data_IF_706870626732
#
_entry.id   IF_706870626732
#
_cell.length_a   1.000
_cell.length_b   1.000
_cell.length_c   1.000
_cell.angle_alpha   90.00
_cell.angle_beta   90.00
_cell.angle_gamma   90.00
#
_symmetry.space_group_name_H-M   'P 1'
#
loop_
_entity.id
_entity.type
_entity.pdbx_description
1 polymer ?
#
# COMPACT_ATOMS: atom_id res chain seq x y z
N UNK A 1 44.90 54.44 -51.02
CA UNK A 1 45.05 53.99 -52.48
C UNK A 1 43.43 53.50 -52.05
N UNK A 2 41.93 54.40 -52.23
CA UNK A 2 41.72 54.44 -53.69
C UNK A 2 41.05 53.33 -53.74
N UNK A 3 39.26 52.66 -54.54
CA UNK A 3 38.31 53.43 -54.22
C UNK A 3 37.14 52.43 -55.32
N UNK A 4 36.14 52.29 -54.86
CA UNK A 4 34.84 52.72 -55.58
C UNK A 4 34.58 50.98 -56.22
N UNK A 5 33.43 50.74 -56.03
CA UNK A 5 32.23 50.44 -56.80
C UNK A 5 32.13 50.99 -58.23
N UNK A 6 31.60 49.76 -59.07
CA UNK A 6 30.93 50.14 -60.43
C UNK A 6 29.91 48.98 -60.57
N UNK A 7 28.44 49.43 -61.11
CA UNK A 7 27.57 49.23 -61.49
C UNK A 7 27.30 49.37 -63.01
N UNK A 8 27.04 48.10 -63.85
CA UNK A 8 26.88 48.09 -64.91
C UNK A 8 25.45 47.68 -65.01
N UNK A 9 24.38 48.70 -65.34
CA UNK A 9 23.16 48.82 -66.42
C UNK A 9 23.13 46.96 -67.64
N UNK A 10 21.83 46.76 -67.82
CA UNK A 10 20.91 46.77 -68.91
C UNK A 10 20.06 46.14 -68.87
N UNK A 11 18.75 46.86 -68.91
CA UNK A 11 17.86 46.29 -68.94
C UNK A 11 17.26 45.32 -70.47
N UNK A 12 15.85 44.72 -69.86
CA UNK A 12 15.32 44.70 -71.05
C UNK A 12 13.61 44.33 -70.24
N UNK A 13 12.50 44.55 -70.40
CA UNK A 13 11.04 44.59 -70.18
C UNK A 13 10.75 43.62 -71.54
N UNK A 14 9.49 42.97 -71.24
CA UNK A 14 8.35 42.97 -70.68
C UNK A 14 7.31 41.82 -71.36
N UNK A 15 6.53 41.62 -70.25
CA UNK A 15 5.15 41.01 -70.89
C UNK A 15 4.93 39.30 -70.32
N UNK A 16 3.88 39.09 -69.66
CA UNK A 16 2.98 37.90 -69.07
C UNK A 16 2.58 37.30 -68.26
N UNK A 17 0.74 37.55 -67.53
CA UNK A 17 0.09 37.60 -66.27
C UNK A 17 0.02 36.14 -66.10
N UNK A 18 0.57 36.03 -64.79
CA UNK A 18 -0.91 35.44 -63.63
C UNK A 18 -0.17 35.09 -62.89
N UNK A 19 -0.53 35.51 -61.27
CA UNK A 19 -0.51 35.02 -59.82
C UNK A 19 -1.65 34.16 -59.50
N UNK A 20 -1.48 33.35 -58.25
CA UNK A 20 -0.59 33.29 -57.28
C UNK A 20 -0.76 32.01 -56.80
N UNK A 21 0.48 31.20 -56.34
CA UNK A 21 0.62 30.28 -55.37
C UNK A 21 1.48 30.19 -54.32
N UNK A 22 1.23 29.81 -53.04
CA UNK A 22 1.61 29.46 -51.68
C UNK A 22 2.80 29.34 -51.75
N UNK A 23 3.76 30.13 -50.37
CA UNK A 23 4.49 29.19 -49.26
C UNK A 23 4.39 30.10 -48.18
N UNK A 24 4.26 29.88 -47.73
CA UNK A 24 3.86 30.77 -45.95
C UNK A 24 4.68 30.43 -45.24
N UNK A 25 5.62 30.99 -44.51
CA UNK A 25 7.01 31.10 -43.66
C UNK A 25 6.21 30.42 -42.42
N UNK A 26 6.12 29.94 -41.58
CA UNK A 26 5.46 30.60 -40.05
C UNK A 26 6.53 30.74 -39.06
N UNK A 27 6.51 31.73 -38.73
CA UNK A 27 7.98 32.43 -37.88
C UNK A 27 7.22 31.96 -36.06
N UNK A 28 7.10 31.34 -34.77
CA UNK A 28 6.33 31.74 -33.88
C UNK A 28 6.80 33.29 -32.97
N UNK A 29 5.00 34.02 -32.81
CA UNK A 29 5.44 35.13 -32.08
C UNK A 29 5.13 34.43 -30.63
N UNK A 30 5.27 35.87 -29.67
CA UNK A 30 5.08 35.74 -28.48
C UNK A 30 3.93 36.50 -28.09
N UNK A 31 3.31 35.46 -27.13
CA UNK A 31 2.18 36.29 -26.68
C UNK A 31 1.92 35.63 -24.89
N UNK A 32 1.99 36.06 -23.59
CA UNK A 32 1.02 36.60 -22.82
C UNK A 32 0.58 35.66 -21.83
N UNK A 33 0.95 35.74 -20.55
CA UNK A 33 0.44 35.61 -19.46
C UNK A 33 -1.02 35.17 -19.58
N UNK A 34 -1.69 34.09 -18.92
CA UNK A 34 -2.95 34.11 -18.61
C UNK A 34 -2.84 33.76 -16.84
N UNK A 35 -3.69 34.79 -16.13
CA UNK A 35 -3.90 35.08 -14.85
C UNK A 35 -4.74 33.92 -14.61
N UNK A 36 -4.81 33.79 -13.52
CA UNK A 36 -6.01 32.77 -12.60
C UNK A 36 -6.99 33.12 -12.86
N UNK A 37 -7.83 31.89 -12.81
CA UNK A 37 -9.19 32.17 -12.75
C UNK A 37 -9.96 30.62 -12.62
N UNK A 38 -9.47 30.70 -11.55
CA UNK A 38 -9.46 28.79 -10.74
C UNK A 38 -11.84 29.51 -10.81
N UNK A 39 -12.01 28.97 -11.80
CA UNK A 39 -13.70 28.64 -12.00
C UNK A 39 -13.76 27.52 -11.01
N UNK A 40 -14.14 27.10 -9.62
CA UNK A 40 -14.79 26.05 -8.95
C UNK A 40 -15.82 25.14 -9.65
N UNK A 41 -15.66 24.63 -11.05
CA UNK A 41 -16.70 24.03 -11.19
C UNK A 41 -16.56 22.39 -10.15
N UNK A 42 -17.67 22.19 -9.63
CA UNK A 42 -18.04 21.19 -8.74
C UNK A 42 -17.66 19.79 -9.06
N UNK A 43 -16.65 19.04 -9.15
CA UNK A 43 -16.33 17.58 -9.58
C UNK A 43 -17.26 16.62 -9.01
N UNK A 44 -18.23 16.14 -9.89
CA UNK A 44 -18.78 14.93 -9.22
C UNK A 44 -18.68 13.93 -9.77
N UNK A 45 -17.19 13.70 -9.37
CA UNK A 45 -16.87 12.25 -9.88
C UNK A 45 -15.79 11.26 -8.71
N UNK A 46 -16.76 11.43 -7.69
CA UNK A 46 -15.80 9.72 -6.70
C UNK A 46 -16.16 8.84 -6.08
N UNK A 47 -18.07 8.39 -6.54
CA UNK A 47 -18.56 7.84 -5.94
C UNK A 47 -18.83 6.26 -6.64
N UNK A 48 -18.16 6.53 -7.71
CA UNK A 48 -17.92 4.76 -8.57
C UNK A 48 -16.99 3.92 -8.15
N UNK A 49 -16.91 2.74 -7.10
CA UNK A 49 -16.23 1.97 -7.16
C UNK A 49 -15.71 1.29 -8.60
N UNK A 50 -14.47 1.22 -9.05
CA UNK A 50 -13.82 0.27 -9.84
C UNK A 50 -13.18 -1.18 -9.43
N UNK A 51 -13.81 -2.28 -10.13
CA UNK A 51 -13.01 -3.71 -9.88
C UNK A 51 -12.41 -4.31 -10.32
N UNK A 52 -12.32 -3.68 -11.64
CA UNK A 52 -11.31 -3.92 -12.54
C UNK A 52 -12.25 -5.48 -13.55
N UNK A 53 -11.20 -5.84 -13.69
CA UNK A 53 -11.69 -7.72 -14.07
C UNK A 53 -10.77 -8.24 -13.31
N UNK A 54 -9.93 -8.63 -12.61
CA UNK A 54 -9.45 -9.41 -11.44
C UNK A 54 -10.92 -10.29 -10.54
N UNK A 55 -11.59 -9.50 -10.24
CA UNK A 55 -12.56 -10.28 -9.52
C UNK A 55 -13.31 -11.39 -10.67
N UNK A 56 -13.26 -11.34 -11.99
CA UNK A 56 -14.04 -11.79 -12.32
C UNK A 56 -13.33 -12.91 -13.31
N UNK A 57 -11.47 -12.49 -13.28
CA UNK A 57 -10.49 -13.66 -13.72
C UNK A 57 -10.86 -14.71 -12.88
N UNK A 58 -10.74 -14.37 -11.61
CA UNK A 58 -11.09 -15.49 -10.02
C UNK A 58 -11.72 -16.09 -10.40
N UNK A 59 -13.43 -15.62 -10.41
CA UNK A 59 -14.39 -16.38 -9.83
C UNK A 59 -14.47 -17.01 -11.20
N UNK A 60 -14.06 -16.54 -12.45
CA UNK A 60 -14.17 -17.89 -13.95
C UNK A 60 -13.81 -19.15 -13.20
N UNK A 61 -12.48 -18.67 -12.73
CA UNK A 61 -11.49 -19.80 -12.11
C UNK A 61 -11.73 -20.66 -11.16
N UNK A 62 -13.15 -20.59 -10.32
CA UNK A 62 -13.88 -21.02 -9.47
C UNK A 62 -14.58 -22.47 -9.73
N UNK A 63 -14.74 -23.59 -8.86
CA UNK A 63 -15.24 -24.60 -9.11
C UNK A 63 -16.47 -24.74 -8.94
N UNK A 64 -17.55 -25.31 -9.90
CA UNK A 64 -19.04 -25.00 -9.68
C UNK A 64 -19.36 -25.79 -8.15
N UNK A 65 -20.31 -24.60 -7.75
CA UNK A 65 -20.73 -24.21 -6.21
C UNK A 65 -21.80 -22.53 -5.50
N UNK A 66 -22.09 -22.75 -4.93
CA UNK A 66 -22.71 -21.64 -4.21
C UNK A 66 -21.82 -20.58 -4.13
N UNK A 67 -20.79 -20.90 -3.91
CA UNK A 67 -19.61 -19.61 -3.91
C UNK A 67 -19.47 -19.18 -5.26
N UNK A 68 -19.20 -19.48 -6.41
CA UNK A 68 -19.03 -19.62 -7.98
C UNK A 68 -20.42 -19.02 -8.16
N UNK A 69 -21.72 -19.66 -7.91
CA UNK A 69 -23.18 -18.39 -8.71
C UNK A 69 -23.28 -17.24 -7.98
N UNK A 70 -22.94 -17.61 -6.55
CA UNK A 70 -23.42 -16.30 -5.71
C UNK A 70 -22.42 -15.36 -6.78
N UNK A 71 -21.37 -15.18 -6.82
CA UNK A 71 -20.19 -14.26 -7.27
C UNK A 71 -20.68 -14.04 -8.72
N UNK A 72 -20.50 -14.68 -9.70
CA UNK A 72 -21.07 -14.99 -10.68
C UNK A 72 -22.36 -14.21 -10.85
N UNK A 73 -23.42 -14.07 -10.23
CA UNK A 73 -24.57 -13.93 -9.93
C UNK A 73 -24.88 -11.80 -10.04
N UNK A 74 -23.75 -11.77 -9.56
CA UNK A 74 -22.97 -9.83 -8.93
C UNK A 74 -21.61 -9.58 -9.83
N UNK A 75 -21.14 -10.25 -11.12
CA UNK A 75 -20.55 -9.56 -12.22
C UNK A 75 -20.78 -8.00 -12.61
N UNK A 76 -22.29 -7.99 -12.69
CA UNK A 76 -23.10 -6.25 -13.13
C UNK A 76 -22.85 -5.34 -11.62
N UNK A 77 -22.42 -5.69 -10.11
CA UNK A 77 -22.90 -4.90 -9.56
C UNK A 77 -23.88 -4.80 -8.76
N UNK A 78 -24.34 -4.13 -7.56
CA UNK A 78 -23.64 -2.59 -7.76
C UNK A 78 -21.89 -2.80 -6.73
N UNK A 79 -21.13 -1.91 -7.42
CA UNK A 79 -19.89 -2.16 -6.18
C UNK A 79 -20.14 -1.18 -5.39
N UNK A 80 -19.65 -0.91 -4.13
CA UNK A 80 -19.83 -0.24 -2.91
C UNK A 80 -18.51 0.04 -2.56
N UNK A 81 -17.98 0.74 -1.21
CA UNK A 81 -17.03 1.04 -1.13
C UNK A 81 -17.61 0.60 0.61
N UNK A 82 -16.39 -0.31 1.30
CA UNK A 82 -16.88 -1.34 2.26
C UNK A 82 -15.80 -1.02 3.07
N UNK A 83 -15.96 -0.79 4.49
CA UNK A 83 -14.94 -1.34 5.70
C UNK A 83 -14.50 -2.86 5.44
N UNK A 84 -14.79 -3.79 5.07
CA UNK A 84 -14.63 -4.89 5.04
C UNK A 84 -13.11 -5.13 4.08
N UNK A 85 -12.90 -4.32 2.98
CA UNK A 85 -11.65 -4.18 2.36
C UNK A 85 -10.80 -3.26 2.54
N UNK A 86 -9.78 -4.12 3.00
CA UNK A 86 -8.81 -2.75 3.63
C UNK A 86 -6.95 -2.78 2.41
N UNK A 87 -7.25 -1.36 1.70
CA UNK A 87 -6.53 -1.38 1.37
C UNK A 87 -4.73 -1.31 1.95
N UNK A 88 -4.18 -2.55 1.88
CA UNK A 88 -2.65 -2.41 2.60
C UNK A 88 -1.73 -1.75 1.85
N UNK A 89 -1.67 -0.76 2.12
CA UNK A 89 -0.33 0.27 1.92
C UNK A 89 -0.60 0.57 0.39
N UNK A 90 -2.17 0.86 -0.16
CA UNK A 90 -2.94 1.15 -0.96
C UNK A 90 -3.39 -0.13 -1.80
N UNK A 91 -2.79 -0.01 -3.26
CA UNK A 91 -3.07 -1.13 -4.14
C UNK A 91 -1.67 -1.93 -5.06
N UNK A 92 -0.68 -2.50 -3.88
CA UNK A 92 0.82 -2.59 -4.30
C UNK A 92 0.84 -3.90 -5.59
N UNK A 93 0.18 -4.13 -5.86
CA UNK A 93 0.11 -5.59 -6.57
C UNK A 93 0.28 -4.81 -8.43
N UNK A 94 -0.54 -3.00 -7.78
CA UNK A 94 -0.14 -2.55 -9.37
C UNK A 94 0.75 -1.40 -9.37
N UNK A 95 0.76 -0.55 -8.14
CA UNK A 95 1.52 0.66 -8.08
C UNK A 95 2.21 0.82 -6.88
N UNK A 96 3.26 1.67 -6.89
CA UNK A 96 4.79 1.58 -5.29
C UNK A 96 3.55 1.86 -4.28
N UNK A 97 4.00 0.69 -3.27
CA UNK A 97 3.25 1.00 -1.87
C UNK A 97 3.92 2.28 -1.22
N UNK A 98 2.75 2.36 -0.37
CA UNK A 98 2.79 3.86 0.43
C UNK A 98 3.06 5.57 -0.39
N UNK A 99 2.20 5.46 -2.20
CA UNK A 99 2.41 6.03 -2.61
C UNK A 99 0.76 7.11 -2.93
N UNK A 100 0.59 8.30 -3.27
CA UNK A 100 -0.79 8.83 -3.08
C UNK A 100 -1.54 8.06 -4.95
N UNK A 101 -0.56 7.55 -5.51
CA UNK A 101 -1.37 6.85 -6.87
C UNK A 101 -1.74 5.43 -6.08
N UNK A 102 -0.80 4.82 -5.50
CA UNK A 102 -1.65 3.67 -5.02
C UNK A 102 -2.59 3.32 -3.94
N UNK A 103 -2.78 4.44 -2.73
CA UNK A 103 -3.67 5.03 -2.46
C UNK A 103 -5.01 5.22 -3.14
N UNK A 104 -4.91 6.11 -3.97
CA UNK A 104 -6.06 6.80 -4.79
C UNK A 104 -6.52 5.29 -5.72
N UNK A 105 -6.05 4.32 -6.32
CA UNK A 105 -6.15 3.14 -6.78
C UNK A 105 -6.96 2.43 -5.69
N UNK A 106 -6.32 2.14 -4.13
CA UNK A 106 -7.33 1.23 -3.56
C UNK A 106 -8.52 1.55 -3.47
N UNK A 107 -8.85 2.92 -2.91
CA UNK A 107 -10.08 3.75 -2.97
C UNK A 107 -11.18 3.77 -4.31
N UNK A 108 -10.35 3.96 -4.99
CA UNK A 108 -10.83 3.62 -6.09
C UNK A 108 -11.54 1.93 -6.75
N UNK A 109 -11.01 1.05 -6.06
CA UNK A 109 -11.29 -0.54 -6.19
C UNK A 109 -12.36 -0.56 -4.74
N UNK A 110 -12.53 -0.03 -4.38
CA UNK A 110 -13.60 0.57 -3.22
C UNK A 110 -13.26 -0.12 -1.74
N UNK A 111 -11.78 0.43 -1.79
CA UNK A 111 -11.26 -0.16 0.06
C UNK A 111 -12.31 0.71 0.79
N UNK A 112 -12.79 0.72 1.76
CA UNK A 112 -13.55 1.61 2.40
C UNK A 112 -11.64 1.72 3.47
N UNK A 113 -11.20 1.45 4.33
CA UNK A 113 -10.25 1.81 4.71
C UNK A 113 -9.01 1.83 4.28
N UNK A 114 -7.75 2.75 4.64
CA UNK A 114 -6.70 2.83 3.61
C UNK A 114 -5.74 2.65 4.74
N UNK A 115 -4.46 2.05 5.07
CA UNK A 115 -3.35 1.98 5.87
C UNK A 115 -1.66 2.86 5.55
N UNK A 116 -1.53 3.37 6.68
CA UNK A 116 -0.26 4.33 6.40
C UNK A 116 0.60 3.57 7.09
N UNK A 117 1.55 2.98 7.21
CA UNK A 117 2.64 2.22 7.77
C UNK A 117 3.27 3.64 8.40
N UNK A 118 3.37 4.17 9.98
CA UNK A 118 3.87 5.15 10.40
C UNK A 118 5.44 4.94 10.56
N UNK A 119 6.44 5.48 9.72
CA UNK A 119 7.42 5.66 10.41
C UNK A 119 8.23 7.35 10.46
N UNK A 120 8.99 7.75 10.89
CA UNK A 120 9.70 9.15 11.15
C UNK A 120 11.53 8.81 10.50
N UNK A 121 11.51 10.39 10.15
CA UNK A 121 12.84 11.12 9.41
C UNK A 121 13.24 11.55 10.30
N UNK A 122 14.77 11.70 10.21
CA UNK A 122 15.83 12.45 10.90
C UNK A 122 15.40 13.37 11.74
N UNK A 123 15.14 14.61 11.33
CA UNK A 123 13.83 15.62 12.48
C UNK A 123 12.63 15.35 12.41
N UNK A 124 12.08 13.77 13.09
CA UNK A 124 11.04 13.20 13.67
C UNK A 124 9.56 13.71 12.74
N UNK A 125 9.77 14.22 11.31
CA UNK A 125 8.64 14.59 10.93
C UNK A 125 8.05 12.76 10.68
N UNK A 126 6.67 12.78 10.56
CA UNK A 126 5.91 11.11 10.05
C UNK A 126 6.12 11.00 8.76
N UNK A 127 6.20 9.98 8.20
CA UNK A 127 5.69 9.68 6.65
C UNK A 127 5.21 7.95 6.67
N UNK A 128 4.29 7.59 5.68
CA UNK A 128 3.84 6.43 5.53
C UNK A 128 5.42 5.76 4.43
N UNK A 129 5.73 4.77 5.31
CA UNK A 129 6.69 3.78 5.13
C UNK A 129 6.56 2.16 5.73
N UNK A 130 6.79 1.35 4.79
CA UNK A 130 6.96 0.30 5.46
C UNK A 130 7.35 -0.42 6.14
N UNK A 131 8.68 0.06 6.57
CA UNK A 131 9.83 -0.13 7.27
C UNK A 131 11.04 1.44 7.54
N UNK A 132 11.08 1.54 8.74
CA UNK A 132 12.11 2.82 8.89
C UNK A 132 13.35 2.45 7.98
N UNK A 133 13.70 1.73 7.38
CA UNK A 133 14.94 1.04 6.59
C UNK A 133 14.90 -0.02 5.17
N UNK A 134 13.62 0.89 4.76
CA UNK A 134 13.24 0.06 3.28
C UNK A 134 13.48 1.22 2.36
N UNK A 135 13.67 2.45 1.99
CA UNK A 135 14.13 3.44 1.19
C UNK A 135 15.22 2.71 -0.32
N UNK A 136 15.68 1.78 0.10
CA UNK A 136 16.48 1.00 -1.15
C UNK A 136 15.56 0.10 -1.50
N UNK A 137 15.00 -0.46 -1.53
CA UNK A 137 14.00 -1.30 -2.29
C UNK A 137 12.79 -0.70 -2.83
N UNK A 138 12.41 0.47 -2.76
CA UNK A 138 11.03 1.05 -2.57
C UNK A 138 11.22 2.48 -3.01
N UNK A 139 12.37 2.88 -3.37
CA UNK A 139 13.01 4.43 -3.64
C UNK A 139 13.64 4.46 -4.86
N UNK A 140 13.77 5.83 -5.43
CA UNK A 140 14.71 5.65 -6.32
C UNK A 140 16.22 6.53 -5.17
N UNK A 141 16.37 6.45 -3.81
CA UNK A 141 17.36 7.17 -3.03
C UNK A 141 18.97 6.38 -3.48
N UNK A 142 19.16 5.64 -4.33
CA UNK A 142 20.40 4.86 -4.28
C UNK A 142 21.14 5.63 -5.67
N UNK A 143 19.66 6.35 -6.42
CA UNK A 143 19.89 6.74 -7.86
C UNK A 143 20.29 8.26 -7.50
N UNK A 144 20.21 8.81 -6.99
CA UNK A 144 19.92 10.21 -5.91
C UNK A 144 21.79 10.29 -4.96
N UNK A 145 22.89 10.67 -6.17
CA UNK A 145 24.24 10.48 -5.55
C UNK A 145 23.96 10.93 -3.62
N UNK A 146 23.69 12.41 -3.81
CA UNK A 146 24.10 12.84 -2.50
C UNK A 146 22.69 12.57 -1.35
N UNK A 147 22.08 11.70 -1.62
CA UNK A 147 21.01 10.82 -0.67
C UNK A 147 21.64 9.59 -0.19
N UNK A 148 21.96 8.90 -1.52
CA UNK A 148 22.97 7.66 -1.29
C UNK A 148 23.89 7.51 -0.52
N UNK A 149 24.75 9.01 0.08
CA UNK A 149 25.79 8.76 0.72
C UNK A 149 25.36 9.09 2.26
N UNK A 150 24.16 9.34 2.39
CA UNK A 150 23.74 8.94 3.68
C UNK A 150 23.32 7.99 4.04
N UNK A 151 22.88 7.17 3.49
CA UNK A 151 22.68 6.11 3.95
C UNK A 151 23.33 4.78 4.74
N UNK A 152 22.47 4.12 6.18
CA UNK A 152 23.40 3.89 6.95
C UNK A 152 24.30 2.71 6.52
N UNK A 153 23.98 1.96 5.80
CA UNK A 153 24.61 1.06 4.71
C UNK A 153 25.09 1.39 3.44
N UNK A 154 25.90 1.95 2.70
CA UNK A 154 26.13 2.10 1.12
C UNK A 154 25.53 0.61 0.33
N UNK A 155 25.28 1.25 -0.80
CA UNK A 155 25.18 -0.37 -2.00
C UNK A 155 26.56 -1.23 -1.89
N UNK A 156 26.56 -1.87 -1.53
CA UNK A 156 27.44 -2.84 -1.70
C UNK A 156 26.99 -4.31 -2.87
N UNK A 157 27.85 -4.20 -3.97
CA UNK A 157 27.36 -5.42 -5.06
C UNK A 157 27.79 -6.52 -4.50
N UNK A 158 27.00 -7.50 -5.68
CA UNK A 158 27.37 -9.20 -4.84
C UNK A 158 28.56 -9.39 -5.40
N UNK A 159 28.86 -10.43 -5.04
CA UNK A 159 30.02 -10.75 -4.89
C UNK A 159 29.36 -12.64 -5.23
N UNK A 160 29.62 -13.14 -6.80
CA UNK A 160 28.78 -14.27 -6.65
C UNK A 160 30.52 -15.52 -6.34
N UNK A 161 31.38 -15.02 -6.36
CA UNK A 161 32.60 -15.92 -6.34
C UNK A 161 32.37 -16.09 -4.56
N UNK A 162 31.78 -15.16 -3.85
CA UNK A 162 31.76 -15.85 -2.43
C UNK A 162 30.22 -15.78 -1.97
N UNK A 163 29.68 -16.02 -3.18
CA UNK A 163 28.32 -16.04 -2.78
C UNK A 163 27.12 -15.03 -1.43
N UNK A 164 27.98 -14.07 -2.01
CA UNK A 164 27.66 -13.06 -1.07
C UNK A 164 26.47 -12.09 -1.94
N UNK A 165 24.82 -11.56 -1.92
CA UNK A 165 24.10 -11.04 -2.40
C UNK A 165 24.53 -9.52 -2.34
N UNK A 166 24.24 -8.36 -3.13
CA UNK A 166 23.92 -7.37 -2.95
C UNK A 166 23.21 -6.70 -1.97
N UNK A 167 23.18 -5.52 -1.51
CA UNK A 167 22.80 -5.21 -0.31
C UNK A 167 22.99 -3.68 0.09
N UNK A 168 22.20 -3.11 0.36
CA UNK A 168 22.08 -1.63 1.05
C UNK A 168 20.91 -1.00 1.94
N UNK A 169 21.06 -0.53 2.85
CA UNK A 169 20.45 -0.15 3.86
C UNK A 169 20.31 1.68 3.91
N UNK A 170 18.83 2.11 3.62
CA UNK A 170 18.70 3.44 2.92
C UNK A 170 17.37 3.69 4.30
N UNK A 171 17.91 4.63 5.55
CA UNK A 171 16.23 4.80 6.47
C UNK A 171 15.79 5.92 6.57
N UNK A 172 14.59 6.34 6.49
CA UNK A 172 14.11 7.56 6.64
C UNK A 172 14.18 8.37 7.77
N UNK A 173 15.06 7.66 8.66
CA UNK A 173 16.04 8.12 9.62
C UNK A 173 17.39 8.91 9.31
N UNK A 174 17.79 8.52 8.19
CA UNK A 174 19.08 8.86 7.84
C UNK A 174 19.01 10.45 6.99
N UNK A 175 17.57 10.84 6.51
CA UNK A 175 17.19 12.07 5.89
C UNK A 175 16.36 12.67 6.78
N UNK A 176 16.64 14.02 6.27
CA UNK A 176 15.27 14.71 6.38
C UNK A 176 14.33 14.84 5.82
N UNK A 177 13.28 15.63 6.07
CA UNK A 177 11.57 15.69 5.54
C UNK A 177 11.91 16.04 3.88
N UNK A 178 12.59 16.95 4.47
CA UNK A 178 12.71 17.93 2.83
C UNK A 178 13.60 17.40 1.69
N UNK A 179 14.18 15.78 2.34
CA UNK A 179 15.42 14.91 1.42
C UNK A 179 14.48 14.15 1.12
N UNK A 180 13.42 13.60 1.87
CA UNK A 180 12.48 12.65 1.45
C UNK A 180 11.79 12.73 0.96
N UNK A 181 11.35 14.38 0.66
CA UNK A 181 10.54 14.89 -0.39
C UNK A 181 10.90 14.83 -1.82
N UNK A 182 12.41 14.63 -2.08
CA UNK A 182 12.83 14.71 -3.31
C UNK A 182 13.00 13.16 -4.07
N UNK A 183 12.38 11.85 -3.76
CA UNK A 183 12.60 10.74 -3.52
C UNK A 183 11.23 10.59 -4.47
N UNK A 184 10.88 9.78 -5.52
CA UNK A 184 10.18 9.16 -5.75
C UNK A 184 10.02 7.23 -5.56
N UNK A 185 8.59 7.04 -4.97
CA UNK A 185 8.59 5.73 -4.71
C UNK A 185 8.79 5.10 -5.97
N UNK A 186 8.71 3.55 -5.79
CA UNK A 186 9.09 2.48 -6.65
C UNK A 186 8.53 1.26 -6.22
N UNK A 187 8.34 -0.20 -7.56
CA UNK A 187 8.21 -1.24 -6.48
C UNK A 187 8.85 -1.67 -6.01
N UNK A 188 8.68 -2.42 -4.54
CA UNK A 188 9.23 -3.00 -3.54
C UNK A 188 10.04 -4.33 -4.37
N UNK A 189 11.36 -4.19 -4.62
CA UNK A 189 12.63 -5.11 -5.26
C UNK A 189 13.48 -4.71 -4.96
N UNK A 190 14.66 -5.27 -4.96
CA UNK A 190 15.61 -5.77 -5.09
C UNK A 190 16.51 -6.50 -5.63
N UNK A 191 17.22 -6.58 -7.10
CA UNK A 191 18.32 -7.95 -7.34
C UNK A 191 19.51 -8.37 -6.78
N UNK A 192 19.19 -9.34 -5.72
CA UNK A 192 20.45 -9.66 -4.93
C UNK A 192 21.73 -9.89 -5.73
N UNK A 193 21.63 -10.09 -7.03
CA UNK A 193 22.62 -10.27 -7.68
C UNK A 193 23.42 -9.42 -8.79
N UNK A 194 22.83 -8.07 -7.94
CA UNK A 194 23.06 -7.05 -8.77
C UNK A 194 24.76 -6.49 -8.75
N UNK A 195 25.47 -6.16 -9.23
CA UNK A 195 27.03 -5.92 -9.49
C UNK A 195 26.94 -4.30 -9.37
N UNK A 196 25.82 -3.65 -9.60
CA UNK A 196 25.92 -1.70 -9.69
C UNK A 196 24.27 -1.46 -9.64
N UNK A 197 24.10 -0.53 -9.06
CA UNK A 197 22.75 0.17 -8.54
C UNK A 197 21.74 0.57 -8.90
N UNK A 198 21.80 0.48 -10.59
CA UNK A 198 20.79 0.48 -11.70
C UNK A 198 20.41 -1.06 -11.61
N UNK A 199 20.73 -1.91 -12.13
CA UNK A 199 20.55 -3.45 -11.88
C UNK A 199 19.81 -3.96 -10.51
N UNK A 200 20.43 -3.13 -9.48
CA UNK A 200 19.87 -3.79 -8.13
C UNK A 200 18.37 -2.82 -7.84
N UNK A 201 18.31 -1.65 -8.50
CA UNK A 201 16.71 -1.09 -8.45
C UNK A 201 15.59 -2.06 -9.23
N UNK A 202 16.59 -2.56 -10.58
CA UNK A 202 15.60 -3.14 -11.02
C UNK A 202 15.24 -4.60 -10.92
N UNK A 203 14.61 -5.07 -9.67
CA UNK A 203 14.37 -6.52 -8.72
C UNK A 203 12.84 -7.07 -8.92
N UNK A 204 11.90 -6.00 -9.96
CA UNK A 204 10.28 -6.65 -9.48
C UNK A 204 10.56 -7.80 -10.14
N UNK A 205 10.02 -8.54 -9.19
CA UNK A 205 8.85 -10.24 -9.95
C UNK A 205 8.23 -9.82 -11.31
N UNK A 206 8.43 -10.67 -12.00
CA UNK A 206 7.57 -10.90 -13.47
C UNK A 206 6.11 -10.94 -13.15
N UNK A 207 5.92 -11.65 -11.84
CA UNK A 207 3.95 -11.48 -11.94
C UNK A 207 3.64 -10.39 -11.11
N UNK A 208 4.58 -9.07 -11.27
CA UNK A 208 4.09 -7.58 -10.52
C UNK A 208 4.24 -6.43 -11.77
N UNK A 209 3.97 -5.65 -11.66
CA UNK A 209 4.16 -4.54 -13.19
C UNK A 209 4.66 -3.52 -12.55
N UNK A 210 5.76 -2.31 -12.97
CA UNK A 210 6.37 -1.34 -13.69
C UNK A 210 5.81 -0.47 -14.25
N UNK A 211 4.60 -1.20 -14.79
CA UNK A 211 3.34 -0.08 -15.72
C UNK A 211 2.90 1.24 -15.12
N UNK A 212 2.45 1.17 -13.81
CA UNK A 212 2.11 2.20 -13.29
C UNK A 212 3.27 3.03 -12.11
N UNK A 213 4.38 2.71 -12.25
CA UNK A 213 5.58 3.12 -11.14
C UNK A 213 6.14 3.85 -11.99
N UNK A 214 6.14 4.58 -13.00
CA UNK A 214 7.02 5.61 -13.45
C UNK A 214 6.79 6.48 -12.73
N UNK A 215 6.16 7.24 -11.72
CA UNK A 215 6.39 8.33 -10.42
C UNK A 215 5.36 7.85 -9.29
N UNK A 216 6.04 7.46 -8.73
CA UNK A 216 5.46 7.65 -7.05
C UNK A 216 5.71 8.26 -6.25
N UNK A 217 4.54 9.12 -5.29
CA UNK A 217 4.39 10.45 -4.80
C UNK A 217 4.36 10.32 -3.12
N UNK A 218 5.69 9.89 -2.65
CA UNK A 218 5.41 9.50 -1.27
C UNK A 218 4.79 10.78 -0.03
N UNK A 219 4.44 10.24 0.49
CA UNK A 219 3.60 11.22 1.76
C UNK A 219 4.36 10.94 3.21
N UNK A 220 4.06 12.23 3.97
CA UNK A 220 4.03 12.52 5.25
C UNK A 220 2.49 11.76 5.53
N UNK A 221 2.30 11.05 6.88
CA UNK A 221 1.48 10.97 7.73
C UNK A 221 -0.07 11.91 7.63
N UNK A 222 0.46 13.04 7.91
CA UNK A 222 -0.83 14.01 7.66
C UNK A 222 -0.81 14.56 5.96
N UNK A 223 -0.14 14.19 5.14
CA UNK A 223 -0.92 14.38 3.73
C UNK A 223 -1.53 13.07 3.57
N UNK A 224 -0.91 12.22 3.63
CA UNK A 224 -2.12 11.10 3.84
C UNK A 224 -3.41 11.05 4.86
N UNK A 225 -3.12 11.41 5.61
CA UNK A 225 -4.51 11.88 6.47
C UNK A 225 -5.25 12.78 5.69
N UNK A 226 -4.79 13.72 5.01
CA UNK A 226 -5.83 14.99 3.91
C UNK A 226 -6.46 13.88 2.47
N UNK A 227 -5.16 13.13 2.17
CA UNK A 227 -5.65 12.38 1.03
C UNK A 227 -6.66 11.46 1.34
N UNK A 228 -7.04 10.72 2.59
CA UNK A 228 -7.97 9.93 3.01
C UNK A 228 -9.24 10.51 3.46
N UNK A 229 -9.34 11.57 4.16
CA UNK A 229 -10.74 12.22 3.89
C UNK A 229 -10.72 12.87 3.23
N UNK A 230 -10.12 13.08 2.03
CA UNK A 230 -10.59 13.52 0.40
C UNK A 230 -11.32 12.36 -0.18
N UNK A 231 -10.92 11.24 -0.36
CA UNK A 231 -10.93 9.91 -0.70
C UNK A 231 -12.60 9.74 0.27
N UNK A 232 -12.79 10.01 1.23
CA UNK A 232 -13.79 9.81 2.04
C UNK A 232 -13.57 7.89 2.05
N UNK A 233 -12.51 7.50 3.10
CA UNK A 233 -12.50 6.60 3.52
C UNK A 233 -11.94 6.32 5.52
N UNK A 234 -11.89 5.19 5.97
CA UNK A 234 -11.52 5.18 7.14
C UNK A 234 -10.17 5.27 6.72
N UNK A 235 -9.35 5.26 7.83
CA UNK A 235 -7.97 5.07 7.91
C UNK A 235 -7.02 4.55 9.25
N UNK A 236 -6.15 3.04 9.10
CA UNK A 236 -5.37 2.11 9.58
C UNK A 236 -4.08 2.77 9.61
N UNK A 237 -3.45 3.65 10.61
CA UNK A 237 -2.13 4.01 10.81
C UNK A 237 -1.46 2.67 11.84
N UNK A 238 -0.55 2.25 11.02
CA UNK A 238 0.49 1.31 11.91
C UNK A 238 1.60 1.97 12.49
N UNK A 239 1.79 2.05 13.76
CA UNK A 239 2.97 2.37 14.00
C UNK A 239 4.00 1.61 14.24
N UNK A 240 5.11 1.37 13.14
CA UNK A 240 6.45 0.61 12.96
C UNK A 240 7.60 0.91 14.02
N UNK A 241 7.69 -0.12 14.39
CA UNK A 241 8.78 -0.08 15.25
C UNK A 241 10.00 0.47 14.84
N UNK A 242 10.64 1.56 15.33
CA UNK A 242 12.35 2.28 15.23
C UNK A 242 13.47 1.36 14.85
N UNK A 243 13.90 1.24 13.59
CA UNK A 243 14.99 0.96 13.20
C UNK A 243 16.48 1.72 13.88
N UNK A 244 16.35 2.57 15.13
CA UNK A 244 17.18 3.60 15.52
C UNK A 244 17.35 3.36 17.12
N UNK A 245 17.87 3.57 17.64
CA UNK A 245 18.13 3.55 19.29
C UNK A 245 17.07 4.12 19.67
N UNK A 246 15.92 4.02 20.47
CA UNK A 246 15.08 5.15 21.20
C UNK A 246 15.87 5.40 22.80
N UNK A 247 15.19 6.68 23.60
CA UNK A 247 14.65 7.55 22.55
C UNK A 247 15.87 7.82 21.60
N UNK A 248 14.82 8.25 20.20
CA UNK A 248 15.55 9.16 19.02
C UNK A 248 15.16 10.60 19.56
N UNK A 249 16.79 11.24 19.44
CA UNK A 249 17.07 13.54 19.66
C UNK A 249 15.71 13.20 20.78
N UNK A 250 15.55 13.02 21.74
CA UNK A 250 14.43 13.12 22.98
C UNK A 250 12.75 12.18 22.68
N UNK A 251 13.07 12.09 21.71
CA UNK A 251 11.51 11.21 20.73
C UNK A 251 11.95 10.05 22.03
N UNK A 252 10.78 9.41 22.79
CA UNK A 252 10.81 8.55 23.24
C UNK A 252 9.40 7.53 22.46
N UNK A 253 9.66 6.17 22.60
CA UNK A 253 8.85 5.39 21.98
C UNK A 253 7.07 5.64 22.06
N UNK A 254 7.00 6.15 23.55
CA UNK A 254 5.63 6.75 24.00
C UNK A 254 5.19 8.07 23.26
N UNK A 255 6.05 9.14 23.01
CA UNK A 255 5.99 10.14 22.77
C UNK A 255 5.87 9.87 20.88
N UNK A 256 6.42 8.99 20.37
CA UNK A 256 6.37 8.58 18.94
C UNK A 256 4.82 7.84 18.61
N UNK A 257 4.37 7.04 19.97
CA UNK A 257 2.95 6.83 19.82
C UNK A 257 1.92 7.65 19.93
N UNK A 258 2.13 8.73 20.53
CA UNK A 258 1.27 10.05 20.55
C UNK A 258 1.30 10.40 19.60
N UNK A 259 2.65 10.75 19.19
CA UNK A 259 2.56 12.04 17.98
C UNK A 259 1.80 11.28 16.44
N UNK A 260 1.47 10.00 16.61
CA UNK A 260 0.87 9.67 15.80
C UNK A 260 -0.42 9.83 15.63
N UNK A 261 -1.16 9.77 16.94
CA UNK A 261 -2.57 9.65 17.27
C UNK A 261 -2.95 11.46 17.29
N UNK A 262 -1.86 12.56 17.30
CA UNK A 262 -1.94 13.95 17.65
C UNK A 262 -2.14 14.54 16.50
N UNK A 263 -1.42 13.79 15.56
CA UNK A 263 -1.59 14.37 13.44
C UNK A 263 -3.41 14.08 13.38
N UNK A 264 -4.13 13.38 14.10
CA UNK A 264 -5.43 13.23 13.51
C UNK A 264 -6.10 14.25 14.26
N UNK A 265 -6.25 14.26 15.66
CA UNK A 265 -6.59 15.33 16.57
C UNK A 265 -6.49 16.47 16.03
N UNK A 266 -4.97 17.36 15.66
CA UNK A 266 -4.77 18.18 14.72
C UNK A 266 -5.48 18.40 13.56
N UNK A 267 -6.01 17.37 13.03
CA UNK A 267 -6.39 17.63 11.52
C UNK A 267 -8.24 16.99 11.75
N UNK A 268 -8.44 17.55 13.47
CA UNK A 268 -10.33 17.18 13.26
C UNK A 268 -10.94 15.71 12.85
N UNK A 269 -9.69 14.94 12.92
CA UNK A 269 -10.65 13.42 12.78
C UNK A 269 -11.40 13.01 13.67
N UNK A 270 -12.26 12.44 13.26
CA UNK A 270 -13.14 12.20 14.54
C UNK A 270 -12.00 10.48 15.02
N UNK A 271 -12.65 10.05 15.99
CA UNK A 271 -11.14 8.56 16.33
C UNK A 271 -12.33 7.42 15.68
N UNK A 272 -13.31 7.72 15.41
CA UNK A 272 -14.25 6.49 15.01
C UNK A 272 -13.78 6.22 13.52
N UNK A 273 -13.08 7.08 12.85
CA UNK A 273 -12.62 6.80 11.36
C UNK A 273 -10.99 6.20 11.52
N UNK A 274 -10.95 6.23 12.93
CA UNK A 274 -9.36 5.49 12.79
C UNK A 274 -9.02 4.37 13.51
N UNK A 275 -8.08 3.44 12.59
CA UNK A 275 -8.13 1.97 13.50
C UNK A 275 -6.61 2.12 13.71
N UNK A 276 -6.03 2.79 14.93
CA UNK A 276 -4.58 2.79 15.46
C UNK A 276 -3.96 1.44 15.54
N UNK A 277 -3.09 0.63 14.89
CA UNK A 277 -2.14 -0.37 14.96
C UNK A 277 -0.96 -0.52 15.34
N UNK A 278 -0.67 -1.22 16.03
CA UNK A 278 0.99 -2.11 16.09
C UNK A 278 1.37 -3.47 16.80
N UNK A 279 2.51 -3.77 16.23
CA UNK A 279 2.90 -5.09 16.35
C UNK A 279 3.32 -5.34 17.74
N UNK A 280 3.50 -4.23 18.57
CA UNK A 280 3.91 -3.66 19.98
C UNK A 280 2.93 -3.78 21.00
N UNK A 281 2.58 -4.78 21.49
CA UNK A 281 0.92 -4.89 22.42
C UNK A 281 1.60 -3.52 23.69
N UNK A 282 2.90 -2.77 23.45
CA UNK A 282 2.60 -1.84 25.12
C UNK A 282 2.89 -0.94 23.73
N UNK A 283 2.92 -0.59 22.71
CA UNK A 283 1.64 1.03 22.17
C UNK A 283 0.17 0.71 21.95
N UNK A 284 -0.43 -0.44 22.07
CA UNK A 284 -1.14 -0.66 22.01
C UNK A 284 -2.04 -0.38 23.71
N UNK A 285 -1.40 -0.94 24.47
CA UNK A 285 -1.85 -0.49 26.15
C UNK A 285 -1.28 0.91 26.49
N UNK A 286 -0.60 1.74 25.80
CA UNK A 286 -0.11 2.90 25.74
C UNK A 286 -1.45 3.89 25.36
N UNK A 287 -2.44 3.30 24.32
CA UNK A 287 -3.26 4.19 23.73
C UNK A 287 -4.32 3.81 24.28
N UNK A 288 -4.86 2.85 24.77
CA UNK A 288 -5.75 2.44 26.40
C UNK A 288 -5.55 3.16 27.27
N UNK A 289 -4.80 3.98 27.47
CA UNK A 289 -4.08 4.39 28.79
C UNK A 289 -4.57 5.83 28.63
N UNK A 290 -3.92 6.20 27.37
CA UNK A 290 -3.46 7.50 27.27
C UNK A 290 -4.87 8.30 26.09
N UNK A 291 -5.68 7.13 25.07
CA UNK A 291 -5.94 8.03 24.35
C UNK A 291 -7.25 7.05 23.97
N UNK A 292 -8.59 7.17 25.14
CA UNK A 292 -9.57 6.40 24.95
C UNK A 292 -10.38 6.33 23.60
N UNK A 293 -10.46 7.53 23.02
CA UNK A 293 -11.19 7.51 22.48
C UNK A 293 -11.07 6.91 20.76
N UNK A 294 -9.65 6.82 20.53
CA UNK A 294 -9.05 6.05 19.42
C UNK A 294 -9.09 4.80 19.96
N UNK A 295 -8.61 4.51 21.30
CA UNK A 295 -8.51 2.96 21.85
C UNK A 295 -9.68 1.92 21.59
N UNK A 296 -10.69 2.37 21.73
CA UNK A 296 -12.10 2.12 21.07
C UNK A 296 -12.15 1.09 19.52
N UNK A 297 -11.08 1.42 18.66
CA UNK A 297 -10.97 1.18 17.27
C UNK A 297 -9.52 0.47 17.19
N UNK A 298 -8.85 0.60 18.61
CA UNK A 298 -7.01 0.30 18.47
C UNK A 298 -6.93 -1.34 17.80
N UNK A 299 -6.17 -1.58 17.08
CA UNK A 299 -6.14 -3.24 16.56
C UNK A 299 -4.61 -3.62 17.00
N UNK A 300 -4.33 -4.68 17.97
CA UNK A 300 -2.95 -5.80 18.13
C UNK A 300 -2.98 -6.25 16.81
N UNK A 301 -1.78 -5.74 15.96
CA UNK A 301 -1.21 -6.59 14.94
C UNK A 301 -0.48 -7.92 15.71
N UNK A 302 -0.97 -8.61 15.41
CA UNK A 302 -0.71 -10.77 16.53
C UNK A 302 0.71 -10.77 15.78
N UNK A 303 1.58 -10.54 16.12
CA UNK A 303 3.07 -10.79 15.29
C UNK A 303 3.13 -11.99 16.36
N UNK A 304 2.67 -12.56 17.67
CA UNK A 304 2.97 -13.74 18.41
C UNK A 304 3.61 -15.11 17.42
N UNK A 305 3.55 -15.35 16.01
CA UNK A 305 4.02 -16.31 15.37
C UNK A 305 5.46 -16.46 15.00
N UNK A 306 5.59 -15.11 15.68
CA UNK A 306 7.25 -14.88 15.78
C UNK A 306 7.97 -15.54 16.73
N UNK A 307 7.56 -15.49 17.87
CA UNK A 307 7.95 -16.09 19.18
C UNK A 307 7.78 -17.58 18.29
N UNK A 308 9.30 -18.19 18.98
CA UNK A 308 9.63 -19.59 18.74
C UNK A 308 8.47 -20.53 19.86
N UNK A 309 8.50 -21.33 19.14
CA UNK A 309 7.46 -22.56 19.26
C UNK A 309 5.79 -22.14 19.60
N UNK A 310 5.44 -21.00 18.99
CA UNK A 310 3.92 -20.37 18.26
C UNK A 310 3.26 -21.41 17.67
N UNK A 311 1.99 -21.88 18.02
CA UNK A 311 1.40 -22.44 16.82
C UNK A 311 -0.18 -22.42 17.04
N UNK A 312 -0.64 -22.28 16.29
CA UNK A 312 -1.97 -21.49 15.65
C UNK A 312 -3.10 -22.50 16.50
N UNK A 313 -2.64 -23.97 16.56
CA UNK A 313 -3.23 -25.13 16.99
C UNK A 313 -3.48 -25.46 18.48
N UNK A 314 -2.53 -24.51 19.26
CA UNK A 314 -1.93 -25.21 20.68
C UNK A 314 -2.38 -24.06 21.30
N UNK A 315 -3.03 -23.63 22.13
CA UNK A 315 -3.30 -22.56 22.95
C UNK A 315 -2.39 -22.34 23.84
N UNK A 316 -1.80 -23.57 24.21
CA UNK A 316 -0.69 -23.46 25.27
C UNK A 316 0.48 -22.18 24.67
N UNK A 317 1.09 -22.53 23.23
CA UNK A 317 1.78 -21.55 22.99
C UNK A 317 1.54 -19.74 22.19
N UNK A 318 0.21 -19.56 22.70
CA UNK A 318 -0.41 -18.29 22.71
C UNK A 318 0.14 -17.67 23.66
N UNK A 319 1.00 -16.85 24.23
CA UNK A 319 1.57 -15.95 25.30
C UNK A 319 1.53 -14.35 24.91
N UNK A 320 0.83 -13.20 25.24
CA UNK A 320 -0.25 -13.51 26.02
C UNK A 320 -1.14 -14.31 25.55
N UNK A 321 -2.34 -15.06 26.59
CA UNK A 321 -2.91 -15.93 25.99
C UNK A 321 -4.35 -14.95 25.47
N UNK A 322 -5.70 -15.42 24.67
CA UNK A 322 -6.82 -14.35 24.23
C UNK A 322 -7.54 -14.00 25.70
N UNK A 323 -7.56 -14.47 27.15
CA UNK A 323 -8.16 -14.48 27.87
C UNK A 323 -7.12 -12.85 28.45
N UNK A 324 -5.91 -12.92 28.22
CA UNK A 324 -5.24 -12.02 28.66
C UNK A 324 -4.89 -10.24 28.44
N UNK A 325 -5.47 -10.67 26.43
CA UNK A 325 -5.55 -9.66 25.89
C UNK A 325 -6.72 -9.33 26.02
N UNK A 326 -7.73 -9.66 26.25
CA UNK A 326 -9.58 -9.14 26.82
C UNK A 326 -9.17 -8.24 28.12
N UNK A 327 -8.53 -9.39 29.29
CA UNK A 327 -8.18 -8.15 30.46
C UNK A 327 -7.21 -7.33 30.55
N UNK A 328 -6.21 -7.33 29.63
CA UNK A 328 -5.44 -6.13 29.38
C UNK A 328 -6.19 -4.92 28.45
N UNK A 329 -7.63 -5.00 27.73
CA UNK A 329 -8.50 -4.18 27.47
C UNK A 329 -8.42 -4.21 25.47
N UNK A 330 -7.76 -5.47 24.85
CA UNK A 330 -7.60 -5.19 23.78
C UNK A 330 -9.09 -6.09 22.58
N UNK A 331 -9.39 -5.43 22.03
CA UNK A 331 -10.73 -5.45 21.61
C UNK A 331 -10.86 -5.71 20.16
N UNK A 332 -9.86 -5.38 19.45
CA UNK A 332 -9.67 -6.02 17.74
C UNK A 332 -7.42 -6.76 17.87
N UNK A 333 -7.81 -7.89 17.37
CA UNK A 333 -6.37 -8.41 17.35
C UNK A 333 -6.41 -8.89 15.58
N UNK A 334 -5.17 -8.61 15.05
CA UNK A 334 -4.76 -8.39 13.39
C UNK A 334 -3.64 -9.83 13.07
N UNK A 335 -4.05 -11.06 13.22
CA UNK A 335 -3.37 -12.06 12.68
C UNK A 335 -3.24 -11.83 11.33
N UNK A 336 -1.93 -12.81 10.41
CA UNK A 336 -1.78 -13.32 8.96
C UNK A 336 -3.02 -13.97 8.96
N UNK A 337 -3.21 -14.35 7.38
CA UNK A 337 -4.28 -15.43 7.24
C UNK A 337 -4.30 -16.77 7.93
N UNK A 338 -2.65 -17.04 7.35
CA UNK A 338 -2.37 -18.67 7.75
C UNK A 338 -2.75 -19.67 9.27
N UNK A 339 -2.83 -18.16 10.12
CA UNK A 339 -2.74 -18.44 11.93
C UNK A 339 -4.54 -18.41 11.95
N UNK A 340 -5.31 -17.87 11.10
CA UNK A 340 -6.78 -18.26 10.93
C UNK A 340 -7.38 -19.61 10.44
N UNK A 341 -6.77 -20.07 9.67
CA UNK A 341 -7.07 -21.25 9.15
C UNK A 341 -6.56 -22.34 8.90
N UNK A 342 -6.84 -23.57 8.91
CA UNK A 342 -6.48 -25.10 8.41
C UNK A 342 -7.22 -25.83 7.51
N UNK A 343 -6.53 -27.19 7.45
CA UNK A 343 -7.24 -27.92 6.68
C UNK A 343 -8.06 -28.92 7.57
N UNK A 344 -9.25 -29.56 7.12
CA UNK A 344 -10.30 -30.85 8.03
C UNK A 344 -9.33 -31.78 7.33
N UNK A 345 -9.96 -33.34 7.60
CA UNK A 345 -9.48 -34.30 7.53
C UNK A 345 -10.18 -35.02 5.97
N UNK A 346 -10.63 -33.88 5.26
CA UNK A 346 -10.85 -33.53 3.46
C UNK A 346 -10.27 -32.77 3.00
N UNK A 347 -9.46 -31.83 3.23
CA UNK A 347 -8.76 -30.68 2.57
C UNK A 347 -9.53 -29.87 2.50
N UNK A 348 -10.83 -29.75 3.22
CA UNK A 348 -11.29 -28.44 3.48
C UNK A 348 -10.66 -27.32 3.72
N UNK A 349 -11.04 -26.39 3.78
CA UNK A 349 -10.72 -24.82 4.32
C UNK A 349 -11.15 -24.56 5.44
N UNK A 350 -11.17 -24.40 6.97
CA UNK A 350 -11.79 -24.62 8.03
C UNK A 350 -11.38 -23.15 8.94
N UNK A 351 -11.98 -22.91 9.85
CA UNK A 351 -11.20 -21.97 11.04
C UNK A 351 -10.29 -22.81 12.18
N UNK A 352 -9.44 -22.18 12.31
CA UNK A 352 -8.05 -22.81 13.25
C UNK A 352 -8.37 -22.68 14.73
N UNK A 353 -7.81 -23.35 15.44
CA UNK A 353 -8.67 -23.13 17.06
C UNK A 353 -8.27 -21.86 17.18
N UNK A 354 -7.14 -21.17 17.14
CA UNK A 354 -6.61 -20.07 17.07
C UNK A 354 -7.91 -18.97 16.64
N UNK A 355 -8.45 -18.91 15.48
CA UNK A 355 -9.17 -18.20 15.09
C UNK A 355 -10.86 -18.48 16.38
N UNK A 356 -11.07 -19.59 16.40
CA UNK A 356 -12.52 -20.13 17.38
C UNK A 356 -12.17 -19.78 19.01
N UNK A 357 -11.04 -19.84 19.23
CA UNK A 357 -10.71 -19.13 20.17
C UNK A 357 -10.76 -17.70 20.49
N UNK A 358 -10.22 -16.85 19.89
CA UNK A 358 -10.42 -15.16 19.73
C UNK A 358 -11.47 -15.29 19.94
N UNK A 359 -12.69 -15.91 18.85
CA UNK A 359 -14.04 -15.52 18.72
C UNK A 359 -14.74 -15.84 20.07
N UNK A 360 -14.46 -16.75 20.55
CA UNK A 360 -14.82 -17.25 21.81
C UNK A 360 -14.37 -16.48 23.15
N UNK A 361 -13.38 -15.60 22.58
CA UNK A 361 -12.95 -14.75 23.65
C UNK A 361 -13.65 -13.20 23.41
N UNK A 362 -14.49 -13.31 22.43
CA UNK A 362 -14.98 -11.74 22.17
C UNK A 362 -14.19 -10.96 21.49
N UNK A 363 -13.14 -11.34 21.19
CA UNK A 363 -11.85 -10.34 20.36
C UNK A 363 -12.69 -10.38 19.01
N UNK A 364 -12.37 -8.73 18.12
CA UNK A 364 -13.15 -8.66 17.16
C UNK A 364 -11.65 -8.98 16.42
N UNK A 365 -11.55 -9.61 15.01
CA UNK A 365 -10.48 -9.95 14.20
C UNK A 365 -10.40 -9.56 12.93
N UNK A 366 -9.21 -8.14 12.60
CA UNK A 366 -8.83 -8.04 11.08
C UNK A 366 -7.61 -9.29 10.71
N UNK A 367 -7.59 -9.23 9.40
CA UNK A 367 -6.43 -10.12 8.97
C UNK A 367 -6.02 -9.66 7.55
N UNK A 368 -4.52 -10.23 7.57
CA UNK A 368 -3.59 -9.66 6.28
C UNK A 368 -2.60 -11.15 5.95
N UNK A 369 -2.26 -10.80 4.72
CA UNK A 369 -2.82 -9.61 3.38
C UNK A 369 -2.90 -10.55 2.06
N UNK A 370 -4.61 -10.82 1.58
CA UNK A 370 -4.31 -11.52 0.87
C UNK A 370 -3.97 -11.97 -0.72
N UNK A 371 -3.73 -10.71 -1.13
CA UNK A 371 -3.05 -11.24 -2.44
C UNK A 371 -1.49 -10.08 -2.64
N UNK A 372 -1.10 -10.71 -1.74
CA UNK A 372 0.53 -10.22 -1.81
C UNK A 372 1.31 -11.36 -2.26
N UNK A 373 0.76 -12.82 -2.04
CA UNK A 373 1.73 -13.94 -3.12
C UNK A 373 1.48 -13.81 -4.38
N UNK A 374 2.77 -14.46 -4.91
CA UNK A 374 2.98 -14.83 -6.70
C UNK A 374 1.46 -15.70 -6.90
N UNK A 375 1.28 -15.98 -7.89
CA UNK A 375 -0.10 -16.65 -8.68
C UNK A 375 0.32 -17.79 -7.40
N UNK A 376 -1.21 -18.18 -7.39
CA UNK A 376 -1.21 -19.29 -5.92
C UNK A 376 -1.17 -20.84 -6.57
N UNK A 377 -1.08 -20.46 -7.77
CA UNK A 377 -0.83 -22.28 -8.84
C UNK A 377 1.18 -22.75 -7.97
N UNK A 378 1.59 -22.05 -7.52
CA UNK A 378 3.02 -22.52 -7.16
C UNK A 378 2.88 -22.58 -5.12
N UNK A 379 1.80 -22.56 -4.83
CA UNK A 379 0.80 -22.69 -3.35
C UNK A 379 1.18 -22.33 -2.69
N UNK A 380 0.97 -20.90 -3.55
CA UNK A 380 0.47 -19.80 -2.30
C UNK A 380 1.91 -18.99 -1.13
N UNK A 381 2.72 -20.00 -0.88
CA UNK A 381 3.98 -19.89 -0.06
C UNK A 381 3.21 -19.18 1.21
N UNK A 382 4.36 -18.16 2.16
CA UNK A 382 4.18 -17.71 3.20
C UNK A 382 2.16 -17.45 3.70
N UNK A 383 1.57 -16.79 3.37
CA UNK A 383 0.20 -16.37 3.21
C UNK A 383 -0.52 -17.17 3.32
N UNK A 384 -0.41 -18.56 2.92
CA UNK A 384 -1.35 -19.31 2.67
C UNK A 384 -0.60 -20.75 2.91
N UNK A 385 0.44 -21.14 3.89
CA UNK A 385 1.44 -22.25 4.28
C UNK A 385 0.11 -23.05 5.09
N UNK A 386 -0.66 -22.45 6.03
CA UNK A 386 -1.36 -23.55 6.89
C UNK A 386 -2.41 -24.34 5.96
N UNK A 387 -2.22 -24.05 4.90
CA UNK A 387 -3.45 -24.60 3.47
C UNK A 387 -3.04 -25.08 2.31
N UNK A 388 -1.62 -25.03 2.54
CA UNK A 388 -0.70 -25.26 0.91
C UNK A 388 -1.47 -26.64 0.17
N UNK A 389 -1.68 -27.63 0.88
CA UNK A 389 -2.38 -28.73 -0.33
C UNK A 389 -3.60 -28.74 -0.52
N UNK A 390 -4.60 -27.51 0.05
CA UNK A 390 -5.85 -27.02 -1.15
C UNK A 390 -5.50 -26.33 -1.97
N UNK A 391 -4.47 -25.36 -1.63
CA UNK A 391 -3.92 -24.81 -2.71
C UNK A 391 -3.37 -24.85 -4.30
N UNK A 392 -4.20 -24.52 -5.37
CA UNK A 392 -3.53 -25.14 -6.26
C UNK A 392 -3.79 -23.95 -7.59
N UNK A 393 -4.80 -22.41 -7.60
CA UNK A 393 -5.13 -21.92 -8.39
C UNK A 393 -5.31 -20.84 -7.76
N UNK A 394 -5.65 -19.57 -8.22
CA UNK A 394 -5.31 -18.01 -8.24
C UNK A 394 -6.99 -17.90 -7.22
N UNK A 395 -8.11 -18.70 -8.04
CA UNK A 395 -9.09 -18.40 -7.66
C UNK A 395 -9.50 -18.97 -5.93
N UNK A 396 -8.45 -19.95 -4.98
CA UNK A 396 -8.50 -19.92 -3.87
C UNK A 396 -8.24 -18.80 -2.75
N UNK A 397 -7.69 -17.85 -3.62
CA UNK A 397 -7.81 -16.79 -2.56
C UNK A 397 -9.36 -16.22 -2.18
N UNK A 398 -10.73 -16.56 -3.59
CA UNK A 398 -12.33 -16.34 -3.04
C UNK A 398 -12.18 -17.41 -1.93
N UNK A 399 -11.94 -18.33 -2.56
CA UNK A 399 -12.43 -19.70 -1.19
C UNK A 399 -12.10 -19.52 0.27
N UNK A 400 -10.66 -19.43 0.57
CA UNK A 400 -10.38 -18.68 1.81
C UNK A 400 -11.08 -17.25 2.22
N UNK A 401 -10.80 -16.56 1.04
CA UNK A 401 -11.77 -14.92 1.78
C UNK A 401 -13.10 -15.29 2.15
N UNK A 402 -14.14 -15.92 1.47
CA UNK A 402 -15.22 -17.08 1.72
C UNK A 402 -15.48 -17.34 3.43
N UNK A 403 -14.35 -18.25 3.87
CA UNK A 403 -14.41 -19.07 4.98
C UNK A 403 -13.56 -17.87 5.60
N UNK A 404 -12.35 -17.01 6.07
CA UNK A 404 -12.42 -15.88 6.45
C UNK A 404 -13.70 -14.87 6.93
N UNK A 405 -14.38 -15.00 5.88
CA UNK A 405 -15.58 -13.64 6.00
C UNK A 405 -16.80 -14.34 6.64
N UNK A 406 -17.73 -15.91 6.66
CA UNK A 406 -18.39 -16.60 6.66
C UNK A 406 -18.57 -17.56 7.79
N UNK A 407 -17.25 -17.89 7.99
CA UNK A 407 -16.81 -18.88 9.45
C UNK A 407 -16.35 -18.25 10.41
N UNK A 408 -15.11 -17.84 10.11
CA UNK A 408 -14.31 -17.30 11.02
C UNK A 408 -14.72 -15.83 11.69
N UNK A 409 -15.58 -14.96 10.76
CA UNK A 409 -16.00 -13.80 10.55
C UNK A 409 -15.48 -12.75 11.24
N UNK A 410 -14.28 -11.94 9.99
CA UNK A 410 -13.69 -11.24 10.36
C UNK A 410 -14.11 -10.11 9.65
N UNK A 411 -14.06 -8.89 10.35
CA UNK A 411 -14.79 -7.59 10.55
C UNK A 411 -13.69 -6.76 8.89
N UNK A 412 -12.67 -7.25 8.56
CA UNK A 412 -11.71 -6.53 7.29
C UNK A 412 -10.80 -7.20 7.24
N UNK A 413 -10.55 -7.54 5.71
CA UNK A 413 -9.19 -8.09 5.51
C UNK A 413 -8.48 -6.89 4.43
N UNK A 414 -6.94 -7.10 4.57
CA UNK A 414 -6.09 -6.26 4.30
C UNK A 414 -5.69 -7.08 2.93
N UNK A 415 -6.11 -6.38 1.96
CA UNK A 415 -5.55 -6.79 0.34
C UNK A 415 -4.53 -5.51 -0.46
N UNK A 416 -3.73 -6.20 -1.00
CA UNK A 416 -2.68 -5.78 -2.26
C UNK A 416 -3.37 -5.08 -2.78
N UNK A 417 -4.24 -5.57 -3.66
CA UNK A 417 -5.74 -5.95 -4.56
C UNK A 417 -6.92 -5.60 -3.91
N UNK A 418 -7.34 -4.46 -3.85
CA UNK A 418 -8.40 -4.15 -3.02
C UNK A 418 -9.72 -4.71 -3.40
N UNK A 419 -9.60 -4.81 -5.13
CA UNK A 419 -11.22 -4.96 -5.87
C UNK A 419 -11.21 -6.61 -5.23
N UNK A 420 -10.74 -7.33 -5.39
CA UNK A 420 -11.53 -8.83 -4.87
C UNK A 420 -12.10 -8.66 -3.86
N UNK A 421 -11.55 -8.02 -2.68
CA UNK A 421 -12.08 -7.76 -1.15
C UNK A 421 -13.06 -6.87 -1.59
N UNK A 422 -13.65 -5.83 -2.15
CA UNK A 422 -15.04 -5.04 -2.63
C UNK A 422 -15.45 -6.14 -3.28
N UNK A 423 -15.15 -6.44 -4.03
CA UNK A 423 -16.14 -7.24 -4.90
C UNK A 423 -17.03 -8.25 -4.22
N UNK A 424 -16.35 -9.37 -3.35
CA UNK A 424 -17.02 -10.17 -2.30
C UNK A 424 -18.11 -9.54 -1.61
N UNK A 425 -17.04 -8.56 -0.68
CA UNK A 425 -17.58 -7.68 0.33
C UNK A 425 -19.30 -7.32 -0.15
N UNK A 426 -19.33 -6.64 -1.78
CA UNK A 426 -20.52 -5.98 -2.26
C UNK A 426 -21.25 -7.42 -2.67
N UNK A 427 -21.01 -8.49 -3.61
CA UNK A 427 -21.71 -9.86 -3.59
C UNK A 427 -22.60 -10.05 -2.50
N UNK A 428 -21.63 -10.04 -1.48
CA UNK A 428 -22.18 -10.68 -0.26
C UNK A 428 -22.62 -9.86 0.69
N UNK A 429 -23.64 -8.19 0.00
CA UNK A 429 -24.32 -7.30 0.39
C UNK A 429 -23.63 -7.36 2.36
N UNK A 430 -22.35 -7.06 2.09
CA UNK A 430 -21.56 -6.48 3.61
C UNK A 430 -22.15 -4.95 3.84
N UNK A 431 -21.76 -4.33 4.53
CA UNK A 431 -21.88 -3.02 5.19
C UNK A 431 -20.91 -2.49 4.68
N UNK A 432 -21.85 -1.18 4.38
CA UNK A 432 -20.99 -0.12 3.47
C UNK A 432 -20.21 0.79 3.85
N UNK A 433 -19.32 1.73 3.69
CA UNK A 433 -18.71 2.40 4.69
C UNK A 433 -20.09 3.62 4.67
N UNK A 434 -20.16 3.99 6.25
CA UNK A 434 -21.26 4.78 6.62
C UNK A 434 -20.40 6.43 6.50
#
# INVERSE_FOLDING_TARGET
MNTKCFLIFSALLINGCASDSDLITVLPTTKKNKNSDLTTEPVPLLNTVQVGTRPQFLVNQLDEGALKNKLAACQNGPFYKTDFSIGHRGAPMQYPEHTKESYVAAAKMGAGILECDVTFTKDKALVCRHSQCDLHTTTNILSIPELANKCSEPFTPADPAQQVAASAKCCTSDITLAEFKQLSGKMDSANPQATNVIDYQDGTANWRTDLYATQGTLLTHKESIALFESLDVKMTPELKSASVQMPFDGMSQAMYAQKMLDEYEEMGIAPAKVFPQSFNLADVRYWLDNAPLFATQAVYLDGRYSTPGFNPLNEQTWQPSMAQLVNDGVKIIAPPLWVLVTLDAQNQIVPSPYAIAAKQAGLKIITWTLERSAPLESGGGWYYHSITDAINSDDDALVLLDVLAQQVGVMGVFSDWPATTTYYASCMEMQRVN
#
